data_IF_004421980007
#
_entry.id   IF_004421980007
#
_cell.length_a   1.000
_cell.length_b   1.000
_cell.length_c   1.000
_cell.angle_alpha   90.00
_cell.angle_beta   90.00
_cell.angle_gamma   90.00
#
_symmetry.space_group_name_H-M   'P 1'
#
loop_
_entity.id
_entity.type
_entity.pdbx_description
1 polymer ?
#
# COMPACT_ATOMS: atom_id res chain seq x y z
N UNK A 1 18.05 -12.80 -12.86
CA UNK A 1 17.39 -11.67 -12.47
C UNK A 1 17.15 -11.56 -11.12
N UNK A 2 17.07 -12.49 -10.12
CA UNK A 2 17.33 -11.99 -8.31
C UNK A 2 18.40 -11.57 -7.95
N UNK A 3 19.66 -12.23 -7.82
CA UNK A 3 20.76 -11.69 -7.66
C UNK A 3 21.42 -10.24 -8.44
N UNK A 4 20.73 -9.78 -9.32
CA UNK A 4 20.72 -8.11 -9.67
C UNK A 4 19.93 -7.09 -8.52
N UNK A 5 19.11 -7.71 -7.92
CA UNK A 5 18.52 -7.10 -6.97
C UNK A 5 19.11 -6.78 -5.61
N UNK A 6 19.58 -8.36 -4.94
CA UNK A 6 20.05 -8.43 -3.98
C UNK A 6 21.57 -7.37 -3.86
N UNK A 7 21.90 -7.06 -5.65
CA UNK A 7 23.55 -6.15 -5.13
C UNK A 7 22.82 -4.87 -5.33
N UNK A 8 21.66 -4.49 -5.81
CA UNK A 8 20.71 -3.17 -5.15
C UNK A 8 20.22 -2.54 -4.44
N UNK A 9 20.50 -3.40 -3.04
CA UNK A 9 20.03 -2.71 -1.62
C UNK A 9 21.56 -2.70 -0.89
N UNK A 10 21.98 -1.19 -0.87
CA UNK A 10 23.51 -1.30 -0.43
C UNK A 10 22.92 -0.80 1.07
N UNK A 11 23.84 -1.30 1.91
CA UNK A 11 24.63 -1.40 3.94
C UNK A 11 23.44 0.11 3.94
N UNK A 12 23.80 0.94 3.24
CA UNK A 12 23.77 1.84 3.35
C UNK A 12 22.55 2.31 4.04
N UNK A 13 21.46 2.09 3.51
CA UNK A 13 19.81 2.31 2.85
C UNK A 13 19.58 1.48 4.28
N UNK A 14 20.24 0.85 5.05
CA UNK A 14 19.75 -0.09 6.10
C UNK A 14 19.98 0.78 7.48
N UNK A 15 20.61 1.28 7.05
CA UNK A 15 21.10 2.18 8.44
C UNK A 15 20.32 3.66 8.80
N UNK A 16 20.18 4.16 7.32
CA UNK A 16 18.90 5.52 7.30
C UNK A 16 17.49 5.14 8.21
N UNK A 17 17.28 4.01 7.67
CA UNK A 17 15.82 3.72 8.32
C UNK A 17 15.89 3.26 9.74
N UNK A 18 16.87 3.14 10.34
CA UNK A 18 17.06 2.91 12.07
C UNK A 18 16.84 4.38 12.30
N UNK A 19 17.18 4.98 11.83
CA UNK A 19 17.05 6.79 11.86
C UNK A 19 15.80 7.10 11.83
N UNK A 20 14.83 6.63 10.86
CA UNK A 20 13.59 7.47 10.93
C UNK A 20 13.02 6.90 12.10
N UNK A 21 12.78 7.76 13.16
CA UNK A 21 12.10 7.47 14.45
C UNK A 21 10.45 6.60 13.81
N UNK A 22 10.44 5.55 14.54
CA UNK A 22 9.14 4.64 14.88
C UNK A 22 8.31 5.80 14.94
N UNK A 23 7.11 5.92 13.92
CA UNK A 23 5.70 6.58 14.50
C UNK A 23 5.59 6.17 15.82
N UNK A 24 5.59 6.94 16.59
CA UNK A 24 5.21 6.36 18.32
C UNK A 24 3.17 6.40 18.28
N UNK A 25 3.23 5.54 17.56
CA UNK A 25 1.37 4.64 18.05
C UNK A 25 2.24 4.46 19.16
N UNK A 26 1.19 5.51 20.21
CA UNK A 26 1.72 4.89 21.96
C UNK A 26 1.34 3.73 21.76
N UNK A 27 2.73 2.99 21.82
CA UNK A 27 2.39 1.63 22.27
C UNK A 27 2.15 1.15 23.77
N UNK A 28 1.20 1.63 24.19
CA UNK A 28 1.03 0.44 25.77
C UNK A 28 1.64 -0.66 25.05
N UNK A 29 2.62 -1.18 25.30
CA UNK A 29 2.68 -2.84 25.54
C UNK A 29 2.64 -3.50 24.81
N UNK A 30 3.35 -3.29 22.88
CA UNK A 30 3.06 -4.32 22.25
C UNK A 30 4.18 -5.53 21.90
N UNK A 31 4.84 -5.10 23.01
CA UNK A 31 6.05 -6.27 23.44
C UNK A 31 5.66 -7.72 23.65
N UNK A 32 3.97 -8.08 23.50
CA UNK A 32 3.27 -8.79 24.24
C UNK A 32 2.81 -9.81 23.14
N UNK A 33 2.54 -9.18 21.89
CA UNK A 33 1.97 -10.05 21.24
C UNK A 33 2.00 -10.45 19.79
N UNK A 34 3.37 -11.27 19.54
CA UNK A 34 3.48 -11.37 18.15
C UNK A 34 2.32 -12.08 17.15
N UNK A 35 1.47 -12.73 17.73
CA UNK A 35 -0.15 -13.21 17.49
C UNK A 35 -0.68 -11.99 17.34
N UNK A 36 -0.92 -10.55 17.27
CA UNK A 36 -1.70 -9.51 16.99
C UNK A 36 -1.02 -9.12 15.59
N UNK A 37 0.29 -8.96 15.63
CA UNK A 37 0.92 -8.10 14.42
C UNK A 37 0.96 -9.38 13.35
N UNK A 38 0.92 -10.82 13.48
CA UNK A 38 0.87 -11.60 12.73
C UNK A 38 -0.21 -11.81 11.83
N UNK A 39 -1.61 -12.12 12.51
CA UNK A 39 -2.48 -12.13 12.35
C UNK A 39 -4.00 -11.27 12.34
N UNK A 40 -3.93 -10.48 13.20
CA UNK A 40 -4.86 -9.46 12.93
C UNK A 40 -5.00 -8.50 11.90
N UNK A 41 -5.95 -8.08 11.52
CA UNK A 41 -6.49 -7.15 10.37
C UNK A 41 -6.42 -5.45 11.04
N UNK A 42 -6.45 -5.49 12.26
CA UNK A 42 -6.17 -4.23 12.58
C UNK A 42 -4.69 -3.80 13.11
N UNK A 43 -3.68 -4.34 13.03
CA UNK A 43 -2.36 -4.88 12.73
C UNK A 43 -2.12 -3.48 11.50
N UNK A 44 -2.83 -3.99 10.35
CA UNK A 44 -3.11 -3.37 9.16
C UNK A 44 -3.84 -2.21 9.15
N UNK A 45 -4.47 -2.11 9.43
CA UNK A 45 -5.28 -0.54 10.23
C UNK A 45 -6.75 -0.86 9.96
N UNK A 46 -7.32 -2.09 8.99
CA UNK A 46 -8.84 -2.57 9.25
C UNK A 46 -9.33 -3.28 10.34
N UNK A 47 -10.69 -2.55 10.86
CA UNK A 47 -10.98 -2.97 11.60
C UNK A 47 -11.56 -4.34 11.83
N UNK A 48 -11.22 -5.72 11.17
CA UNK A 48 -11.48 -6.53 10.84
C UNK A 48 -11.33 -7.43 9.62
N UNK A 49 -11.16 -8.43 9.40
CA UNK A 49 -10.65 -9.17 8.39
C UNK A 49 -11.92 -9.59 6.83
N UNK A 50 -13.06 -9.15 7.87
CA UNK A 50 -14.23 -8.47 6.23
C UNK A 50 -14.33 -7.32 5.85
N UNK A 51 -14.33 -6.75 6.88
CA UNK A 51 -13.50 -5.51 5.98
C UNK A 51 -11.98 -4.78 4.87
N UNK A 52 -11.18 -5.81 5.65
CA UNK A 52 -9.84 -6.00 4.94
C UNK A 52 -10.21 -6.63 3.78
N UNK A 53 -10.81 -7.89 3.51
CA UNK A 53 -11.15 -8.68 2.33
C UNK A 53 -12.02 -7.91 1.42
N UNK A 54 -13.04 -6.76 1.80
CA UNK A 54 -13.94 -5.82 1.18
C UNK A 54 -13.17 -5.19 0.27
N UNK A 55 -12.21 -4.51 1.24
CA UNK A 55 -11.36 -3.53 0.77
C UNK A 55 -10.28 -3.66 -0.66
N UNK A 56 -9.93 -5.17 -0.43
CA UNK A 56 -8.93 -5.69 -1.69
C UNK A 56 -9.91 -6.32 -2.64
N UNK A 57 -10.93 -6.75 -2.58
CA UNK A 57 -12.16 -7.15 -3.53
C UNK A 57 -12.42 -5.77 -4.18
N UNK A 58 -12.69 -4.89 -3.41
CA UNK A 58 -12.57 -3.28 -4.17
C UNK A 58 -11.76 -2.97 -5.03
N UNK A 59 -10.46 -3.07 -4.47
CA UNK A 59 -9.53 -3.22 -5.83
C UNK A 59 -9.08 -3.84 -6.53
N UNK A 60 -9.42 -5.16 -6.55
CA UNK A 60 -8.96 -6.33 -7.43
C UNK A 60 -9.64 -6.57 -8.63
N UNK A 61 -10.84 -6.09 -8.24
CA UNK A 61 -11.93 -5.65 -9.62
C UNK A 61 -11.14 -4.91 -11.00
N UNK A 62 -10.23 -4.27 -10.85
CA UNK A 62 -9.38 -3.18 -11.94
C UNK A 62 -8.53 -4.12 -12.35
N UNK A 63 -7.65 -4.85 -11.98
CA UNK A 63 -6.80 -5.30 -12.02
C UNK A 63 -6.90 -6.73 -12.83
N UNK A 64 -6.54 -7.14 -14.37
CA UNK A 64 -6.48 -8.20 -14.86
C UNK A 64 -6.23 -9.48 -14.04
N UNK A 65 -6.82 -10.30 -14.43
CA UNK A 65 -6.20 -12.10 -14.10
C UNK A 65 -4.92 -11.94 -14.78
N UNK A 66 -3.48 -12.62 -13.81
CA UNK A 66 -2.04 -12.93 -13.97
C UNK A 66 -1.38 -11.67 -14.10
N UNK A 67 -1.87 -10.24 -14.13
CA UNK A 67 -0.88 -9.42 -14.02
C UNK A 67 -0.33 -9.43 -13.03
N UNK A 68 1.00 -8.54 -12.85
CA UNK A 68 1.87 -8.48 -12.13
C UNK A 68 1.72 -7.17 -10.69
N UNK A 69 1.26 -7.11 -9.75
CA UNK A 69 0.99 -6.29 -8.49
C UNK A 69 2.24 -5.80 -8.24
N UNK A 70 2.34 -4.16 -7.94
CA UNK A 70 3.27 -3.50 -7.12
C UNK A 70 2.54 -2.71 -5.96
N UNK A 71 2.24 -3.28 -4.45
CA UNK A 71 1.46 -2.94 -3.44
C UNK A 71 2.23 -1.83 -2.62
N UNK A 72 1.94 -0.52 -2.77
CA UNK A 72 2.71 0.09 -2.01
C UNK A 72 1.29 0.77 -0.59
N UNK A 73 2.40 0.02 0.64
CA UNK A 73 1.71 0.20 2.10
C UNK A 73 1.04 -1.34 2.11
N UNK A 74 2.08 -2.27 1.66
CA UNK A 74 1.57 -3.34 1.64
C UNK A 74 1.42 -4.01 3.44
N UNK A 75 1.71 -3.30 4.30
CA UNK A 75 1.70 -3.89 5.78
C UNK A 75 2.27 -5.53 5.53
N UNK A 76 1.74 -6.46 5.95
CA UNK A 76 2.54 -7.94 5.92
C UNK A 76 2.37 -8.59 4.30
N UNK A 77 1.73 -8.10 3.17
CA UNK A 77 1.49 -8.36 2.17
C UNK A 77 0.63 -9.59 2.46
N UNK A 78 -0.79 -9.21 2.98
CA UNK A 78 -1.72 -9.90 3.43
C UNK A 78 -2.72 -10.23 2.08
N UNK A 79 -2.69 -9.36 0.85
CA UNK A 79 -3.33 -9.16 -0.50
C UNK A 79 -2.95 -10.43 -0.95
N UNK A 80 -1.66 -10.82 -1.10
CA UNK A 80 -1.27 -11.66 -1.60
C UNK A 80 -1.97 -13.56 -1.13
N UNK A 81 -2.22 -13.57 0.19
CA UNK A 81 -3.17 -14.63 0.88
C UNK A 81 -4.63 -14.13 0.53
N UNK A 82 -4.83 -13.11 0.55
CA UNK A 82 -6.92 -13.01 -0.30
C UNK A 82 -6.78 -13.61 -1.35
N UNK A 83 -5.61 -12.73 -2.44
CA UNK A 83 -5.84 -13.49 -3.69
C UNK A 83 -5.73 -14.73 -4.08
N UNK A 84 -4.97 -15.39 -3.11
CA UNK A 84 -5.10 -17.32 -3.24
C UNK A 84 -6.04 -17.96 -2.61
N UNK A 85 -6.66 -17.16 -1.68
CA UNK A 85 -7.85 -17.72 -1.23
C UNK A 85 -9.20 -17.59 -1.87
N UNK A 86 -9.38 -16.26 -1.96
CA UNK A 86 -10.24 -15.84 -3.67
C UNK A 86 -10.67 -16.68 -5.00
N UNK A 87 -9.44 -16.46 -5.25
CA UNK A 87 -9.09 -16.98 -7.08
C UNK A 87 -8.27 -18.44 -6.93
N UNK A 88 -8.04 -18.81 -5.68
CA UNK A 88 -7.39 -19.95 -6.00
C UNK A 88 -5.93 -20.17 -6.81
N UNK A 89 -5.61 -19.44 -7.39
CA UNK A 89 -4.26 -19.07 -7.96
C UNK A 89 -3.27 -17.91 -7.48
N UNK A 90 -1.99 -18.23 -7.63
CA UNK A 90 -0.78 -16.93 -6.89
C UNK A 90 -0.95 -15.86 -7.62
N UNK A 91 -0.73 -14.46 -6.77
CA UNK A 91 -0.74 -13.14 -7.62
C UNK A 91 0.93 -13.22 -7.74
N UNK A 92 1.39 -12.61 -9.01
CA UNK A 92 2.50 -11.79 -9.32
C UNK A 92 3.35 -10.90 -8.33
N UNK A 93 3.09 -11.14 -6.95
CA UNK A 93 3.34 -9.62 -6.02
C UNK A 93 4.21 -9.59 -5.82
N UNK A 94 4.36 -7.89 -5.21
CA UNK A 94 5.86 -7.45 -4.43
C UNK A 94 4.73 -6.37 -3.69
N UNK A 95 5.58 -6.37 -2.72
CA UNK A 95 4.67 -5.16 -1.63
C UNK A 95 6.21 -4.45 -0.94
N UNK A 96 5.38 -3.26 -0.78
CA UNK A 96 6.44 -1.94 0.01
C UNK A 96 5.79 -1.52 0.90
N UNK A 97 6.67 -1.57 2.26
CA UNK A 97 5.97 -0.65 2.72
C UNK A 97 7.42 -0.13 4.14
N UNK A 98 7.49 1.10 4.93
CA UNK A 98 8.45 1.29 5.76
C UNK A 98 8.38 0.73 7.23
N UNK A 99 7.23 0.45 7.62
CA UNK A 99 6.44 -0.31 8.88
C UNK A 99 7.73 -1.86 8.78
N UNK A 100 8.74 -1.89 9.75
CA UNK A 100 9.60 -2.89 9.84
C UNK A 100 8.96 -3.95 10.44
N UNK A 101 8.21 -3.59 11.54
CA UNK A 101 7.28 -4.54 12.15
C UNK A 101 6.29 -5.53 11.49
N UNK A 102 5.84 -5.12 10.68
CA UNK A 102 4.66 -5.29 9.23
C UNK A 102 5.47 -6.44 8.09
N UNK A 103 6.53 -5.75 8.04
CA UNK A 103 7.34 -6.27 7.09
C UNK A 103 7.99 -7.65 7.63
N UNK A 104 8.74 -7.23 8.76
CA UNK A 104 9.00 -8.48 9.84
C UNK A 104 8.02 -9.85 10.32
N UNK A 105 6.71 -9.32 10.01
CA UNK A 105 5.76 -10.58 10.42
C UNK A 105 5.08 -10.93 9.04
N UNK A 106 5.33 -10.38 8.30
CA UNK A 106 4.31 -10.58 7.03
C UNK A 106 5.90 -12.06 6.41
N UNK A 107 7.23 -11.53 6.69
CA UNK A 107 8.59 -12.72 6.12
C UNK A 107 8.32 -13.76 6.54
N UNK A 108 8.04 -13.57 7.87
CA UNK A 108 7.87 -14.80 8.99
C UNK A 108 6.78 -15.71 8.27
N UNK A 109 5.13 -15.21 8.29
CA UNK A 109 4.09 -16.18 7.90
C UNK A 109 3.89 -16.32 6.50
N UNK A 110 4.09 -15.37 5.83
CA UNK A 110 4.63 -15.95 4.12
C UNK A 110 6.07 -16.08 3.45
N UNK A 111 6.79 -17.07 3.81
CA UNK A 111 7.44 -17.71 3.24
C UNK A 111 7.96 -17.45 1.58
N UNK A 112 7.04 -17.48 0.81
CA UNK A 112 6.85 -17.90 -0.51
C UNK A 112 7.13 -16.27 -1.11
N UNK A 113 6.42 -15.24 -0.28
CA UNK A 113 6.79 -14.16 -1.02
C UNK A 113 7.15 -13.24 -0.35
N UNK A 114 8.60 -14.17 0.68
CA UNK A 114 9.56 -13.01 1.93
C UNK A 114 10.66 -12.03 0.75
N UNK A 115 10.75 -13.15 0.31
CA UNK A 115 12.32 -12.00 -0.60
C UNK A 115 11.13 -10.48 -1.43
N UNK A 116 10.15 -10.61 -2.25
CA UNK A 116 9.13 -10.26 -2.41
C UNK A 116 8.41 -8.62 -1.49
N UNK A 117 8.95 -9.01 -0.13
CA UNK A 117 8.43 -8.02 1.04
C UNK A 117 9.40 -6.85 1.20
N UNK A 118 9.61 -5.47 0.41
CA UNK A 118 10.46 -4.88 0.73
C UNK A 118 10.41 -3.85 2.03
N UNK A 119 10.96 -4.14 2.96
CA UNK A 119 11.41 -3.23 3.59
C UNK A 119 11.70 -2.19 3.31
N UNK A 120 10.97 -0.33 2.73
CA UNK A 120 11.63 0.61 2.23
C UNK A 120 10.10 2.17 1.56
N UNK A 121 11.12 2.52 2.18
CA UNK A 121 10.54 4.10 2.16
C UNK A 121 9.76 4.19 0.35
N UNK A 122 8.49 4.19 -0.42
CA UNK A 122 7.99 3.74 -1.57
C UNK A 122 8.77 4.92 -2.29
N UNK A 123 9.19 5.99 -1.79
CA UNK A 123 9.63 7.29 -2.94
C UNK A 123 10.69 7.10 -2.80
N UNK A 124 11.58 6.07 -2.37
CA UNK A 124 12.94 5.80 -2.92
C UNK A 124 13.31 3.92 -3.38
N UNK A 125 12.29 3.41 -4.22
CA UNK A 125 11.98 2.75 -4.86
C UNK A 125 12.86 2.32 -6.31
N UNK A 126 13.73 2.06 -6.32
CA UNK A 126 14.27 2.08 -7.78
C UNK A 126 13.56 2.11 -8.85
N UNK A 127 14.10 2.64 -9.84
CA UNK A 127 13.29 3.36 -11.02
C UNK A 127 12.74 2.01 -12.16
N UNK A 128 13.58 0.80 -12.21
CA UNK A 128 14.22 -0.65 -12.94
C UNK A 128 12.69 -1.26 -11.93
N UNK A 129 12.09 -1.48 -11.09
CA UNK A 129 10.78 -2.26 -10.26
C UNK A 129 9.68 -1.45 -10.82
N UNK A 130 8.95 -2.26 -11.70
CA UNK A 130 8.19 -2.73 -12.67
C UNK A 130 7.02 -3.59 -12.36
N UNK A 131 5.66 -2.75 -12.62
CA UNK A 131 4.57 -4.35 -12.14
C UNK A 131 3.45 -3.19 -13.48
N UNK A 132 2.77 -4.69 -13.80
CA UNK A 132 1.90 -4.18 -14.91
C UNK A 132 0.82 -2.83 -13.77
N UNK A 133 0.53 -3.27 -12.67
CA UNK A 133 -0.57 -2.78 -12.25
C UNK A 133 0.48 -1.67 -10.42
N UNK A 134 0.25 -0.85 -10.28
CA UNK A 134 0.26 -0.41 -8.97
C UNK A 134 -0.73 -0.70 -7.95
N UNK A 135 -0.74 -0.50 -6.68
CA UNK A 135 -2.13 -0.31 -5.69
C UNK A 135 -1.74 0.43 -4.57
N UNK A 136 -2.54 0.68 -3.61
CA UNK A 136 -2.46 1.45 -2.73
C UNK A 136 -3.74 1.46 -2.35
N UNK A 137 -3.89 0.70 -0.92
CA UNK A 137 -5.28 0.26 -0.19
C UNK A 137 -4.98 0.45 1.06
N UNK A 138 -5.58 2.12 1.54
CA UNK A 138 -5.70 2.55 2.55
C UNK A 138 -4.46 3.11 2.92
N UNK A 139 -3.29 2.84 2.88
CA UNK A 139 -2.34 3.16 3.72
C UNK A 139 -2.13 5.00 3.21
N UNK A 140 -2.85 5.36 2.11
CA UNK A 140 -2.71 6.85 1.98
C UNK A 140 -3.79 7.90 2.63
N UNK A 141 -4.69 6.55 3.70
CA UNK A 141 -5.79 7.06 4.28
C UNK A 141 -5.72 7.28 5.52
N UNK A 142 -4.10 6.69 5.93
CA UNK A 142 -3.57 7.40 7.26
C UNK A 142 -2.63 8.68 7.73
N UNK A 143 -2.60 9.35 8.47
CA UNK A 143 -1.90 10.24 8.67
C UNK A 143 -0.48 10.18 9.74
N UNK A 144 0.80 10.40 8.26
CA UNK A 144 1.69 10.23 8.88
C UNK A 144 2.28 11.37 9.21
N UNK A 145 2.90 11.27 10.34
CA UNK A 145 3.23 12.14 11.33
C UNK A 145 3.34 13.98 11.48
N UNK A 146 3.35 14.38 12.03
CA UNK A 146 3.46 16.11 12.14
C UNK A 146 4.83 16.61 11.54
N UNK A 147 5.49 15.93 11.44
CA UNK A 147 7.49 16.29 11.22
C UNK A 147 6.38 16.35 9.40
N UNK A 148 5.58 15.80 8.69
CA UNK A 148 5.59 15.82 7.38
C UNK A 148 5.18 17.34 7.03
N UNK A 149 6.08 18.53 6.13
CA UNK A 149 6.09 19.56 5.80
C UNK A 149 5.05 19.73 4.87
N UNK A 150 4.48 18.53 4.48
CA UNK A 150 3.60 18.61 3.27
C UNK A 150 2.10 18.31 3.69
N UNK A 151 0.59 18.88 3.05
CA UNK A 151 -0.68 18.82 3.20
C UNK A 151 -0.79 17.55 2.81
N UNK A 152 -1.58 16.82 3.28
CA UNK A 152 -2.13 15.79 3.02
C UNK A 152 -2.52 15.43 1.47
N UNK A 153 -2.77 16.19 0.63
CA UNK A 153 -2.99 16.08 -1.00
C UNK A 153 -2.13 16.50 -1.27
N UNK A 154 -1.17 17.49 -1.20
CA UNK A 154 0.31 16.70 -1.71
C UNK A 154 1.03 15.62 -1.89
N UNK A 155 1.28 15.05 -0.49
CA UNK A 155 1.74 13.73 -0.29
C UNK A 155 0.60 12.74 -1.22
N UNK A 156 -0.58 12.53 -1.29
CA UNK A 156 -1.12 11.88 -2.42
C UNK A 156 -0.97 12.33 -3.65
N UNK A 157 -0.74 13.08 -4.59
CA UNK A 157 -0.04 13.55 -5.52
C UNK A 157 0.89 13.17 -6.07
N UNK A 158 2.10 12.94 -5.04
CA UNK A 158 2.97 12.57 -5.06
C UNK A 158 3.18 11.12 -5.19
N UNK A 159 2.49 10.66 -4.10
CA UNK A 159 2.42 8.92 -4.25
C UNK A 159 1.64 8.18 -5.01
N UNK A 160 0.45 9.10 -5.45
CA UNK A 160 -0.02 8.70 -7.32
C UNK A 160 0.74 9.12 -8.20
N UNK A 161 2.21 9.76 -8.37
CA UNK A 161 3.02 10.30 -9.37
C UNK A 161 4.08 8.62 -9.29
N UNK A 162 4.23 8.59 -8.12
CA UNK A 162 5.47 7.97 -7.65
C UNK A 162 4.84 6.03 -8.40
N UNK A 163 3.19 5.56 -7.85
CA UNK A 163 2.97 4.87 -8.37
C UNK A 163 3.24 4.93 -9.71
N UNK A 164 2.41 5.59 -9.99
CA UNK A 164 2.37 5.51 -12.06
C UNK A 164 3.83 5.45 -12.72
N UNK A 165 4.84 6.24 -11.88
CA UNK A 165 5.69 5.64 -12.70
C UNK A 165 6.55 4.81 -12.60
N UNK A 166 5.68 3.36 -12.02
CA UNK A 166 6.10 2.07 -11.55
C UNK A 166 4.99 1.01 -11.99
N UNK A 167 4.03 1.65 -12.59
CA UNK A 167 3.13 0.98 -13.53
C UNK A 167 3.38 0.13 -14.89
N UNK A 168 2.99 -0.43 -15.42
CA UNK A 168 3.28 -0.87 -16.85
C UNK A 168 1.64 -0.07 -17.41
N UNK A 169 0.72 -0.44 -16.85
CA UNK A 169 -0.71 -0.90 -17.33
C UNK A 169 -1.68 0.37 -16.79
N UNK A 170 -1.56 0.53 -15.02
CA UNK A 170 -2.16 1.34 -14.10
C UNK A 170 -2.01 1.45 -13.08
N UNK A 171 -2.67 2.20 -12.12
CA UNK A 171 -2.67 2.19 -11.25
C UNK A 171 -3.85 2.67 -10.75
N UNK A 172 -4.53 1.91 -9.44
CA UNK A 172 -5.46 2.04 -8.45
C UNK A 172 -5.44 2.21 -6.75
N UNK A 173 -5.93 3.44 -6.25
CA UNK A 173 -5.97 3.37 -5.06
C UNK A 173 -7.79 3.16 -4.50
N UNK A 174 -7.67 2.27 -3.06
CA UNK A 174 -8.48 2.81 -2.54
C UNK A 174 -8.09 3.80 -1.34
N UNK A 175 -8.89 4.88 -1.07
CA UNK A 175 -9.49 6.26 -0.64
C UNK A 175 -10.50 6.22 -0.06
N UNK A 176 -10.67 6.66 1.77
CA UNK A 176 -11.46 7.02 2.34
C UNK A 176 -12.15 8.92 2.06
N UNK A 177 -13.66 8.80 1.76
CA UNK A 177 -14.04 10.24 1.83
C UNK A 177 -14.70 10.44 2.83
N UNK A 178 -15.56 9.84 3.76
CA UNK A 178 -16.27 9.50 4.99
C UNK A 178 -15.65 9.42 6.27
N UNK A 179 -14.73 8.98 6.75
CA UNK A 179 -14.72 8.06 7.39
C UNK A 179 -14.04 8.53 8.75
N UNK A 180 -14.97 8.44 9.89
CA UNK A 180 -15.30 8.92 11.08
C UNK A 180 -14.18 7.87 12.16
N UNK A 181 -13.02 8.11 11.90
CA UNK A 181 -12.06 7.32 12.72
C UNK A 181 -10.60 8.78 12.82
N UNK A 182 -9.89 8.82 14.43
CA UNK A 182 -8.98 9.32 14.72
C UNK A 182 -7.87 9.09 13.99
N UNK A 183 -7.12 10.32 13.76
CA UNK A 183 -5.67 9.55 12.43
C UNK A 183 -5.95 9.46 11.18
N UNK A 184 -7.16 9.38 11.02
CA UNK A 184 -7.72 9.00 9.29
C UNK A 184 -7.73 10.00 8.25
N UNK A 185 -7.49 10.33 7.37
CA UNK A 185 -7.43 11.61 6.47
C UNK A 185 -8.12 11.31 5.56
N UNK A 186 -9.19 11.93 5.33
CA UNK A 186 -10.50 11.79 4.14
C UNK A 186 -10.03 12.69 3.14
N UNK A 187 -10.10 12.36 1.97
CA UNK A 187 -10.07 13.09 0.39
C UNK A 187 -11.06 13.26 -0.33
N UNK A 188 -11.48 14.36 -1.03
CA UNK A 188 -12.21 14.87 -1.64
C UNK A 188 -12.09 14.51 -3.08
N UNK A 189 -13.16 13.16 -3.65
CA UNK A 189 -13.18 12.63 -4.87
C UNK A 189 -13.36 13.60 -6.12
N UNK A 190 -13.94 14.78 -5.84
CA UNK A 190 -13.65 16.25 -6.89
C UNK A 190 -12.94 16.72 -7.07
N UNK A 191 -11.78 16.70 -5.90
CA UNK A 191 -10.49 17.40 -5.88
C UNK A 191 -9.63 16.70 -6.65
N UNK A 192 -9.75 15.49 -6.66
CA UNK A 192 -8.78 15.03 -6.95
C UNK A 192 -8.79 14.05 -8.25
N UNK A 193 -10.48 14.06 -8.91
CA UNK A 193 -10.15 14.11 -10.18
C UNK A 193 -10.29 14.74 -11.20
N UNK A 194 -10.19 16.27 -10.08
CA UNK A 194 -10.03 17.71 -11.06
C UNK A 194 -8.26 18.02 -11.35
N UNK A 195 -7.74 17.10 -10.46
CA UNK A 195 -6.29 17.19 -10.60
C UNK A 195 -5.65 16.22 -11.45
N UNK A 196 -5.83 14.69 -11.46
CA UNK A 196 -5.89 13.35 -11.90
C UNK A 196 -5.82 13.94 -13.47
N UNK A 197 -7.03 14.50 -13.99
CA UNK A 197 -7.48 14.77 -15.54
C UNK A 197 -6.77 15.36 -16.21
N UNK A 198 -6.07 16.57 -15.61
CA UNK A 198 -5.38 17.40 -16.22
C UNK A 198 -4.37 16.39 -16.53
N UNK A 199 -3.69 15.99 -15.78
CA UNK A 199 -2.49 15.01 -15.41
C UNK A 199 -2.13 13.79 -16.39
N UNK A 200 -3.27 13.18 -16.26
CA UNK A 200 -3.30 11.63 -16.35
C UNK A 200 -4.55 11.41 -17.68
N UNK A 201 -4.39 10.54 -18.85
CA UNK A 201 -5.45 10.62 -20.19
C UNK A 201 -6.83 9.55 -19.66
N UNK A 202 -6.27 8.84 -19.08
CA UNK A 202 -7.66 8.00 -18.62
C UNK A 202 -7.95 7.76 -17.06
N UNK A 203 -8.90 8.44 -16.38
CA UNK A 203 -9.23 8.53 -14.84
C UNK A 203 -10.91 8.32 -14.58
N UNK A 204 -10.51 7.46 -13.77
CA UNK A 204 -12.01 6.73 -13.02
C UNK A 204 -11.74 7.13 -11.52
N UNK A 205 -12.94 8.20 -10.97
CA UNK A 205 -13.08 7.35 -9.13
C UNK A 205 -14.89 7.15 -9.48
N UNK A 206 -14.35 5.90 -8.72
CA UNK A 206 -15.69 4.71 -8.45
C UNK A 206 -16.12 4.88 -6.67
N UNK A 207 -17.07 5.10 -7.05
CA UNK A 207 -17.78 5.72 -5.57
C UNK A 207 -18.65 4.62 -5.05
N UNK A 208 -18.72 4.15 -6.09
CA UNK A 208 -19.93 2.70 -5.57
C UNK A 208 -19.59 1.44 -5.24
N UNK A 209 -18.22 1.28 -4.41
CA UNK A 209 -18.04 0.66 -3.86
C UNK A 209 -18.43 0.80 -2.10
N UNK A 210 -18.23 1.70 -1.53
CA UNK A 210 -18.72 1.81 -0.07
C UNK A 210 -19.07 3.30 0.35
N UNK A 211 -19.74 3.82 1.25
CA UNK A 211 -20.98 4.91 1.53
C UNK A 211 -19.43 5.72 1.63
N UNK A 212 -18.39 5.37 2.73
CA UNK A 212 -17.22 5.87 2.75
C UNK A 212 -16.09 5.99 2.38
N UNK A 213 -15.71 5.46 1.14
CA UNK A 213 -14.68 5.35 0.15
C UNK A 213 -15.09 5.28 -1.34
N UNK A 214 -13.77 5.64 -2.34
CA UNK A 214 -13.89 5.59 -3.12
C UNK A 214 -12.63 4.91 -3.80
N UNK A 215 -12.81 4.30 -4.89
CA UNK A 215 -11.32 3.82 -5.63
C UNK A 215 -10.85 5.28 -6.95
N UNK A 216 -10.02 5.31 -6.52
CA UNK A 216 -9.27 6.16 -7.87
C UNK A 216 -8.13 4.86 -9.16
N UNK A 217 -8.70 5.24 -10.06
CA UNK A 217 -8.32 4.27 -11.60
C UNK A 217 -7.81 4.97 -12.30
N UNK A 218 -6.10 4.90 -12.80
CA UNK A 218 -5.67 5.75 -13.55
C UNK A 218 -4.79 4.64 -14.51
N UNK A 219 -5.63 5.08 -15.83
CA UNK A 219 -4.80 3.66 -17.14
C UNK A 219 -3.67 4.27 -17.97
N UNK A 220 -2.66 3.80 -17.95
CA UNK A 220 -1.93 3.93 -18.99
C UNK A 220 -1.78 4.34 -20.25
#
# INVERSE_FOLDING_TARGET
MFEKIKKMINKEDTVELKEMKSVKTESKNLEGDLTFLQYSAEAVGFANRETQWGAYRAVMRYIPEKASVLDFGCGRGDLNTFYLSEYNETLNYYGVDFNNPLISAGKEIYPDIEENLLLRDWFKIPKSIKRDWCVNIGSCNLRYDADMKKDDFTYLQETITKMYEHANEGVVLLLSSRMQADGLVNHDPGRIFNWAQKKYKSVIVDHTISDSGFCLIIYK
#
